data_IF_970354173932
#
_entry.id   IF_970354173932
#
_cell.length_a   1.000
_cell.length_b   1.000
_cell.length_c   1.000
_cell.angle_alpha   90.00
_cell.angle_beta   90.00
_cell.angle_gamma   90.00
#
_symmetry.space_group_name_H-M   'P 1'
#
loop_
_entity.id
_entity.type
_entity.pdbx_description
1 polymer ?
#
# COMPACT_ATOMS: atom_id res chain seq x y z
N UNK A 1 10.02 33.82 37.59
CA UNK A 1 8.56 33.18 38.04
C UNK A 1 8.51 31.70 38.09
N UNK A 2 8.24 31.47 39.54
CA UNK A 2 7.91 29.97 39.69
C UNK A 2 7.35 29.25 38.96
N UNK A 3 7.82 28.33 38.07
CA UNK A 3 7.20 27.22 37.48
C UNK A 3 7.21 26.09 38.46
N UNK A 4 5.62 26.10 38.44
CA UNK A 4 4.98 25.23 39.38
C UNK A 4 5.64 23.92 38.61
N UNK A 5 6.59 23.23 39.69
CA UNK A 5 7.34 21.73 39.96
C UNK A 5 6.13 21.26 39.82
N UNK A 6 5.40 20.56 38.84
CA UNK A 6 4.18 19.65 38.49
C UNK A 6 4.96 18.29 39.42
N UNK A 7 4.80 17.61 40.82
CA UNK A 7 4.99 16.54 41.66
C UNK A 7 4.75 15.41 40.68
N UNK A 8 3.69 15.53 40.04
CA UNK A 8 3.82 14.28 39.07
C UNK A 8 3.78 14.16 38.04
N UNK A 9 5.39 14.88 37.26
CA UNK A 9 5.28 14.89 35.48
C UNK A 9 4.64 13.72 34.64
N UNK A 10 4.54 12.36 35.30
CA UNK A 10 3.96 10.96 34.75
C UNK A 10 2.58 11.16 34.37
N UNK A 11 1.84 11.87 35.22
CA UNK A 11 0.26 11.38 34.73
C UNK A 11 -0.10 12.51 33.53
N UNK A 12 0.56 13.69 33.73
CA UNK A 12 0.05 14.46 32.49
C UNK A 12 1.10 13.71 31.11
N UNK A 13 2.33 13.30 31.44
CA UNK A 13 3.11 12.82 30.24
C UNK A 13 2.14 11.35 30.05
N UNK A 14 1.71 10.27 31.06
CA UNK A 14 1.10 9.14 30.35
C UNK A 14 -0.24 9.86 29.65
N UNK A 15 -1.14 11.14 29.98
CA UNK A 15 -2.16 10.66 29.26
C UNK A 15 -1.75 11.55 27.96
N UNK A 16 -0.63 12.51 27.39
CA UNK A 16 -0.57 12.78 26.13
C UNK A 16 -0.07 11.36 25.46
N UNK A 17 1.42 10.84 26.02
CA UNK A 17 1.46 9.54 25.13
C UNK A 17 0.47 8.59 24.77
N UNK A 18 -0.54 8.48 25.72
CA UNK A 18 -2.26 7.71 25.26
C UNK A 18 -2.76 8.54 24.39
N UNK A 19 -2.77 9.62 24.40
CA UNK A 19 -3.77 10.58 23.28
C UNK A 19 -2.76 10.15 22.04
N UNK A 20 -1.56 10.12 22.10
CA UNK A 20 -0.93 10.07 20.46
C UNK A 20 -0.72 8.67 20.18
N UNK A 21 -0.87 7.63 20.71
CA UNK A 21 -1.04 6.22 20.91
C UNK A 21 -2.53 6.10 20.39
N UNK A 22 -3.84 6.71 20.58
CA UNK A 22 -4.97 6.68 20.23
C UNK A 22 -5.21 7.35 18.82
N UNK A 23 -4.72 8.25 18.67
CA UNK A 23 -4.36 9.27 17.55
C UNK A 23 -3.50 8.37 16.19
N UNK A 24 -2.51 7.58 16.49
CA UNK A 24 -1.60 6.86 15.77
C UNK A 24 -2.68 5.47 15.10
N UNK A 25 -3.62 4.91 16.20
CA UNK A 25 -4.51 3.69 15.77
C UNK A 25 -5.67 4.28 15.07
N UNK A 26 -5.97 5.14 15.29
CA UNK A 26 -6.84 5.71 14.57
C UNK A 26 -6.48 5.99 13.07
N UNK A 27 -5.29 6.51 12.65
CA UNK A 27 -4.60 6.59 11.59
C UNK A 27 -4.49 5.01 10.79
N UNK A 28 -4.27 4.37 11.84
CA UNK A 28 -3.39 3.17 11.29
C UNK A 28 -5.67 2.28 10.95
N UNK A 29 -5.76 2.46 11.43
CA UNK A 29 -7.81 1.85 11.43
C UNK A 29 -8.55 2.21 9.91
N UNK A 30 -8.26 3.60 9.79
CA UNK A 30 -8.75 4.56 8.70
C UNK A 30 -8.79 3.95 7.25
N UNK A 31 -9.34 3.59 7.00
CA UNK A 31 -9.35 3.34 5.52
C UNK A 31 -8.78 4.69 4.54
N UNK A 32 -8.03 4.33 3.51
CA UNK A 32 -7.44 5.71 2.49
C UNK A 32 -8.79 6.39 2.30
N UNK A 33 -8.57 7.94 3.54
CA UNK A 33 -9.35 8.93 4.12
C UNK A 33 -9.91 8.84 4.65
N UNK A 34 -9.25 9.42 6.09
CA UNK A 34 -9.61 9.88 7.64
C UNK A 34 -10.71 10.79 7.64
N UNK A 35 -11.50 10.37 8.19
CA UNK A 35 -12.41 10.86 8.63
C UNK A 35 -11.80 12.70 9.20
N UNK A 36 -12.12 13.31 8.52
CA UNK A 36 -11.61 14.91 8.69
C UNK A 36 -12.13 15.61 10.35
N UNK A 37 -13.60 15.05 10.77
CA UNK A 37 -13.98 15.61 12.08
C UNK A 37 -13.20 14.51 13.13
N UNK A 38 -13.25 13.39 12.87
CA UNK A 38 -12.20 12.66 13.91
C UNK A 38 -11.10 12.74 13.84
N UNK A 39 -10.39 12.97 12.84
CA UNK A 39 -9.03 13.65 12.66
C UNK A 39 -8.45 14.99 13.82
N UNK A 40 -9.46 15.52 13.75
CA UNK A 40 -9.53 17.24 14.27
C UNK A 40 -9.92 16.89 15.67
N UNK A 41 -10.95 16.58 15.87
CA UNK A 41 -11.09 16.05 17.49
C UNK A 41 -10.19 15.29 17.95
N UNK A 42 -8.91 14.30 18.01
CA UNK A 42 -8.18 13.73 18.21
C UNK A 42 -7.11 14.23 18.48
N UNK A 43 -6.56 15.25 17.43
CA UNK A 43 -5.61 16.56 17.39
C UNK A 43 -6.28 17.25 18.53
N UNK A 44 -7.19 17.89 18.57
CA UNK A 44 -7.78 18.74 19.55
C UNK A 44 -7.31 18.63 21.15
N UNK A 45 -7.81 17.21 20.90
CA UNK A 45 -7.21 16.23 22.72
C UNK A 45 -6.46 16.27 22.92
N UNK A 46 -4.99 15.90 22.13
CA UNK A 46 -3.70 16.14 22.40
C UNK A 46 -3.38 17.87 22.51
N UNK A 47 -3.52 18.49 21.81
CA UNK A 47 -3.64 20.13 22.27
C UNK A 47 -3.68 20.49 23.67
N UNK A 48 -5.20 20.06 23.58
CA UNK A 48 -6.00 20.75 25.21
C UNK A 48 -5.00 19.73 26.40
N UNK A 49 -4.44 18.15 25.90
CA UNK A 49 -3.93 18.25 27.35
C UNK A 49 -2.33 18.67 27.45
N UNK A 50 -1.88 19.33 26.41
CA UNK A 50 -0.55 20.30 26.58
C UNK A 50 -0.81 21.25 27.10
N UNK A 51 -1.97 21.62 27.26
CA UNK A 51 -2.38 23.53 27.67
C UNK A 51 -2.14 23.24 29.78
N UNK A 52 -1.63 24.84 29.90
CA UNK A 52 -1.37 25.26 31.43
C UNK A 52 -2.24 25.42 31.95
N UNK A 53 -3.47 25.49 31.39
CA UNK A 53 -5.15 25.85 32.17
C UNK A 53 -5.26 27.35 32.70
N UNK A 54 -3.85 28.10 32.41
CA UNK A 54 -3.98 29.66 32.73
C UNK A 54 -5.36 30.52 32.51
N UNK A 55 -4.95 30.78 30.62
CA UNK A 55 -6.30 31.27 30.20
C UNK A 55 -7.92 30.72 29.90
N UNK A 56 -8.72 31.39 30.02
CA UNK A 56 -10.08 31.18 29.49
C UNK A 56 -9.90 30.60 28.48
N UNK A 57 -9.71 30.78 27.65
CA UNK A 57 -10.26 30.96 26.17
C UNK A 57 -9.22 28.62 25.97
N UNK A 58 -8.28 28.21 26.50
CA UNK A 58 -8.19 27.04 26.59
C UNK A 58 -8.65 26.16 27.58
N UNK A 59 -8.86 26.62 28.83
CA UNK A 59 -9.59 26.02 30.06
C UNK A 59 -10.82 25.47 29.36
N UNK A 60 -11.48 26.26 29.21
CA UNK A 60 -12.71 26.43 29.13
C UNK A 60 -13.34 26.27 27.32
N UNK A 61 -12.68 27.19 26.54
CA UNK A 61 -13.01 27.39 24.56
C UNK A 61 -12.90 26.05 24.51
N UNK A 62 -11.42 25.94 24.55
CA UNK A 62 -10.78 23.92 24.31
C UNK A 62 -11.85 23.06 24.54
N UNK A 63 -12.21 22.78 25.42
CA UNK A 63 -12.79 22.02 25.99
C UNK A 63 -14.43 22.14 25.45
N UNK A 64 -14.79 23.36 25.18
CA UNK A 64 -16.32 23.45 24.24
C UNK A 64 -16.12 23.05 22.83
N UNK A 65 -15.13 23.66 22.34
CA UNK A 65 -14.45 22.86 21.30
C UNK A 65 -14.82 21.76 21.08
N UNK A 66 -14.18 20.60 21.72
CA UNK A 66 -14.11 19.06 21.78
C UNK A 66 -15.37 18.34 21.85
N UNK A 67 -16.41 18.76 22.75
CA UNK A 67 -17.95 18.79 22.99
C UNK A 67 -18.75 18.90 21.75
N UNK A 68 -18.29 20.20 21.14
CA UNK A 68 -19.10 20.08 19.86
C UNK A 68 -18.67 18.91 18.71
N UNK A 69 -17.47 19.24 18.81
CA UNK A 69 -17.01 17.99 17.33
C UNK A 69 -17.32 16.58 17.65
N UNK A 70 -17.00 16.32 19.48
CA UNK A 70 -17.91 14.94 19.78
C UNK A 70 -19.44 15.51 19.42
N UNK A 71 -20.22 16.12 19.39
CA UNK A 71 -21.67 15.93 19.14
C UNK A 71 -21.95 15.42 17.33
N UNK A 72 -21.07 16.40 16.39
CA UNK A 72 -21.12 15.93 15.15
C UNK A 72 -21.01 14.36 14.68
N UNK A 73 -20.06 13.94 15.71
CA UNK A 73 -19.71 12.27 15.92
C UNK A 73 -20.48 11.51 16.12
N UNK A 74 -21.19 12.12 17.02
CA UNK A 74 -22.54 11.09 17.92
C UNK A 74 -23.54 11.56 17.00
N UNK A 75 -23.97 12.47 15.63
CA UNK A 75 -24.77 12.24 15.36
C UNK A 75 -26.07 13.35 15.83
N UNK A 76 -25.43 13.80 17.08
CA UNK A 76 -26.33 15.13 17.45
C UNK A 76 -26.19 16.72 17.79
N UNK A 77 -25.51 16.71 16.75
CA UNK A 77 -25.48 18.13 15.71
C UNK A 77 -26.26 18.79 15.51
N UNK A 78 -26.26 20.00 14.87
CA UNK A 78 -26.92 20.81 13.72
C UNK A 78 -26.28 21.42 13.15
N UNK A 79 -27.10 22.11 12.16
CA UNK A 79 -26.11 23.76 11.48
C UNK A 79 -25.92 24.59 12.32
N UNK A 80 -26.28 25.07 13.11
CA UNK A 80 -26.07 25.88 14.33
C UNK A 80 -25.13 25.74 15.34
N UNK A 81 -24.58 24.44 15.39
CA UNK A 81 -23.31 23.27 15.96
C UNK A 81 -22.11 24.21 15.36
N UNK A 82 -22.29 24.09 13.48
CA UNK A 82 -21.44 24.40 12.89
C UNK A 82 -20.98 25.59 13.10
N UNK A 83 -22.11 26.61 13.36
CA UNK A 83 -21.54 28.14 13.06
C UNK A 83 -20.99 28.41 14.57
N UNK A 84 -21.19 27.33 15.52
CA UNK A 84 -21.16 28.13 17.25
C UNK A 84 -19.52 27.07 17.16
N UNK A 85 -19.22 26.53 16.70
CA UNK A 85 -17.64 25.74 16.12
C UNK A 85 -16.73 26.68 15.77
N UNK A 86 -17.34 27.40 14.31
CA UNK A 86 -16.31 28.63 14.03
C UNK A 86 -16.65 30.01 14.88
N UNK A 87 -17.56 30.52 15.60
CA UNK A 87 -17.45 31.36 16.24
C UNK A 87 -16.59 30.96 17.78
N UNK A 88 -16.95 30.13 18.59
CA UNK A 88 -15.78 29.87 19.37
C UNK A 88 -14.37 29.44 19.04
N UNK A 89 -14.12 28.86 18.24
CA UNK A 89 -12.85 28.42 17.50
C UNK A 89 -11.84 29.85 17.19
N UNK A 90 -12.77 31.11 16.20
CA UNK A 90 -12.28 32.43 16.03
C UNK A 90 -12.19 33.07 18.00
N UNK A 91 -13.15 33.12 18.59
CA UNK A 91 -12.81 33.75 19.63
C UNK A 91 -11.43 33.11 20.48
N UNK A 92 -11.61 31.54 20.85
CA UNK A 92 -10.24 31.37 21.25
C UNK A 92 -8.51 31.57 20.16
N UNK A 93 -8.67 31.94 18.72
CA UNK A 93 -8.05 32.15 18.04
C UNK A 93 -7.47 33.72 18.51
N UNK A 94 -8.26 34.56 18.85
CA UNK A 94 -8.12 35.82 19.01
C UNK A 94 -8.02 36.63 20.50
N UNK A 95 -8.55 35.32 21.24
CA UNK A 95 -8.23 36.02 23.07
C UNK A 95 -6.83 34.97 23.95
N UNK A 96 -6.83 34.03 22.91
CA UNK A 96 -5.42 32.69 23.32
C UNK A 96 -4.06 33.59 23.77
N UNK A 97 -3.91 33.00 25.30
CA UNK A 97 -2.43 33.90 25.64
C UNK A 97 -0.90 33.63 25.12
N UNK A 98 -1.22 32.12 24.63
CA UNK A 98 -0.05 31.85 23.76
C UNK A 98 -0.55 30.82 22.43
N UNK A 99 0.92 30.42 21.66
CA UNK A 99 0.41 29.22 20.14
C UNK A 99 -0.49 28.06 20.89
N UNK A 100 -0.15 26.79 21.60
CA UNK A 100 -1.33 26.40 21.73
C UNK A 100 -2.42 26.49 21.59
N UNK A 101 -3.30 27.42 22.22
CA UNK A 101 -4.76 27.67 22.33
C UNK A 101 -4.99 28.24 20.92
N UNK A 102 -3.66 29.44 20.36
CA UNK A 102 -4.10 30.08 18.94
C UNK A 102 -4.53 28.64 17.78
N UNK A 103 -2.80 28.08 17.93
CA UNK A 103 -2.89 27.09 16.67
C UNK A 103 -4.06 25.74 16.99
N UNK A 104 -4.54 25.02 18.50
CA UNK A 104 -5.47 24.46 18.75
C UNK A 104 -6.99 24.69 17.47
N UNK A 105 -7.07 26.32 18.25
CA UNK A 105 -8.03 26.73 17.65
C UNK A 105 -8.20 26.99 15.86
N UNK A 106 -6.97 27.69 15.70
CA UNK A 106 -6.48 27.36 13.92
C UNK A 106 -6.87 26.44 13.21
N UNK A 107 -6.47 24.98 13.33
CA UNK A 107 -6.34 24.05 13.19
C UNK A 107 -8.04 23.62 12.75
N UNK A 108 -8.90 23.84 13.55
CA UNK A 108 -10.25 24.12 13.71
C UNK A 108 -10.65 24.26 12.60
N UNK A 109 -10.66 25.19 12.20
CA UNK A 109 -10.90 26.40 11.52
C UNK A 109 -10.35 25.87 9.79
N UNK A 110 -9.18 25.91 10.02
CA UNK A 110 -9.03 25.61 8.87
C UNK A 110 -9.56 24.09 8.19
N UNK A 111 -9.65 22.86 9.03
CA UNK A 111 -10.26 21.86 8.91
C UNK A 111 -11.87 21.96 8.40
N UNK A 112 -12.36 22.97 8.99
CA UNK A 112 -14.11 23.19 8.78
C UNK A 112 -14.14 24.09 6.91
N UNK A 113 -12.48 25.11 7.06
CA UNK A 113 -12.95 25.28 5.75
C UNK A 113 -12.40 24.15 4.64
N UNK A 114 -11.70 23.24 4.60
CA UNK A 114 -10.80 22.24 3.60
C UNK A 114 -11.98 20.94 3.58
N UNK A 115 -12.74 20.93 4.77
CA UNK A 115 -13.58 20.05 4.82
C UNK A 115 -14.97 19.80 5.21
N UNK A 116 -15.32 21.39 4.90
CA UNK A 116 -16.89 21.37 4.97
C UNK A 116 -17.77 20.66 4.84
N UNK A 117 -17.65 19.99 3.58
CA UNK A 117 -18.81 19.22 3.10
C UNK A 117 -19.15 17.24 4.14
N UNK A 118 -17.69 17.23 4.38
CA UNK A 118 -17.87 16.05 5.60
C UNK A 118 -18.49 16.57 6.73
N UNK A 119 -18.33 17.75 7.15
CA UNK A 119 -18.97 18.24 8.44
C UNK A 119 -20.76 18.00 8.21
N UNK A 120 -20.85 18.88 7.32
CA UNK A 120 -22.24 18.99 6.52
C UNK A 120 -22.92 17.85 6.91
N UNK A 121 -22.22 16.88 6.03
CA UNK A 121 -22.43 15.25 5.59
C UNK A 121 -23.22 14.52 7.29
N UNK A 122 -21.52 14.37 8.00
CA UNK A 122 -22.36 14.03 9.22
C UNK A 122 -23.20 14.55 9.92
N UNK A 123 -23.46 15.77 10.27
CA UNK A 123 -24.80 16.63 10.60
C UNK A 123 -25.97 15.99 10.10
N UNK A 124 -26.00 15.71 8.64
CA UNK A 124 -27.45 15.42 8.07
C UNK A 124 -27.58 13.69 8.11
N UNK A 125 -26.73 13.21 7.83
CA UNK A 125 -26.47 11.54 7.78
C UNK A 125 -26.17 10.67 9.30
N UNK A 126 -25.65 11.19 10.22
CA UNK A 126 -25.13 10.65 11.17
C UNK A 126 -23.50 9.83 10.82
N UNK A 127 -23.54 9.74 9.31
CA UNK A 127 -22.10 8.91 8.75
C UNK A 127 -21.05 9.98 8.30
N UNK A 128 -20.10 9.05 8.28
CA UNK A 128 -19.01 9.78 7.53
C UNK A 128 -19.12 9.60 5.97
N UNK A 129 -19.04 10.91 5.16
CA UNK A 129 -18.60 10.90 3.70
C UNK A 129 -17.98 9.94 3.00
N UNK A 130 -16.83 9.73 3.80
CA UNK A 130 -15.40 8.77 2.92
C UNK A 130 -15.63 7.33 2.99
N UNK A 131 -16.87 7.03 4.53
CA UNK A 131 -16.87 5.36 4.46
C UNK A 131 -17.48 4.46 3.54
N UNK A 132 -18.34 5.06 2.83
CA UNK A 132 -19.25 4.76 1.87
C UNK A 132 -18.46 3.37 1.01
N UNK A 133 -17.42 3.99 0.48
CA UNK A 133 -16.78 3.14 -0.56
C UNK A 133 -15.33 2.36 -0.02
N UNK A 134 -15.25 3.12 1.19
CA UNK A 134 -13.91 2.61 1.76
C UNK A 134 -13.55 1.22 1.77
N UNK A 135 -12.43 0.85 1.09
CA UNK A 135 -11.99 -0.36 1.34
C UNK A 135 -11.41 -0.94 2.33
N UNK A 136 -11.18 -2.01 2.59
CA UNK A 136 -10.62 -2.39 3.76
C UNK A 136 -8.69 -2.01 4.02
N UNK A 137 -8.04 -1.61 4.80
CA UNK A 137 -6.98 -1.16 5.00
C UNK A 137 -5.58 -1.83 4.53
N UNK A 138 -5.81 -3.37 4.66
CA UNK A 138 -5.23 -3.84 4.05
C UNK A 138 -4.67 -4.16 2.74
N UNK A 139 -6.47 -4.26 1.70
CA UNK A 139 -6.88 -4.34 0.45
C UNK A 139 -6.24 -3.08 0.03
N UNK A 140 -6.07 -2.10 0.13
CA UNK A 140 -6.24 -0.79 0.00
C UNK A 140 -4.80 -0.22 0.06
N UNK A 141 -3.72 -0.82 1.02
CA UNK A 141 -2.62 -0.63 0.50
C UNK A 141 -1.85 -1.79 0.05
N UNK A 142 -2.31 -2.61 -0.45
CA UNK A 142 -1.96 -3.52 -1.36
C UNK A 142 -1.94 -3.49 -2.65
N UNK A 143 -0.63 -2.70 -3.37
CA UNK A 143 -0.48 -2.40 -4.65
C UNK A 143 -1.18 -3.18 -5.56
N UNK A 144 -1.40 -4.70 -5.47
CA UNK A 144 -2.16 -5.40 -6.63
C UNK A 144 -3.63 -5.62 -5.66
N UNK A 145 -4.67 -4.83 -4.69
CA UNK A 145 -5.34 -5.18 -4.18
C UNK A 145 -6.11 -6.43 -4.21
N UNK A 146 -4.89 -7.13 -3.77
CA UNK A 146 -5.86 -8.66 -3.48
C UNK A 146 -6.80 -8.70 -1.98
N UNK A 147 -7.62 -9.54 -2.40
CA UNK A 147 -8.45 -9.89 -1.53
C UNK A 147 -7.74 -10.71 -0.15
N UNK A 148 -7.49 -9.52 1.10
CA UNK A 148 -6.90 -10.02 2.21
C UNK A 148 -7.68 -10.99 2.80
N UNK A 149 -8.76 -10.70 3.47
CA UNK A 149 -9.32 -11.26 4.19
C UNK A 149 -10.08 -12.47 3.66
N UNK A 150 -10.31 -12.55 2.48
CA UNK A 150 -11.25 -13.52 1.86
C UNK A 150 -9.84 -14.83 1.46
N UNK A 151 -8.54 -14.82 0.80
CA UNK A 151 -7.43 -15.88 1.13
C UNK A 151 -7.45 -15.91 3.16
N UNK A 152 -7.41 -15.32 3.66
CA UNK A 152 -7.04 -15.49 4.97
C UNK A 152 -7.66 -16.32 5.70
N UNK A 153 -9.42 -16.01 5.99
CA UNK A 153 -10.39 -16.78 5.51
C UNK A 153 -10.11 -18.59 5.20
N UNK A 154 -9.81 -18.18 3.97
CA UNK A 154 -9.61 -20.02 3.11
C UNK A 154 -8.23 -20.58 3.98
N UNK A 155 -7.29 -20.15 3.98
CA UNK A 155 -6.20 -20.96 5.07
C UNK A 155 -6.63 -20.78 5.92
N UNK A 156 -7.38 -20.05 7.17
CA UNK A 156 -7.72 -20.48 8.80
C UNK A 156 -8.66 -21.91 8.23
N UNK A 157 -9.53 -22.54 7.55
CA UNK A 157 -10.29 -23.53 6.92
C UNK A 157 -9.63 -24.21 5.82
N UNK A 158 -7.98 -24.38 5.87
CA UNK A 158 -7.36 -25.22 5.01
C UNK A 158 -7.25 -25.64 4.09
N UNK A 159 -8.21 -24.90 3.15
CA UNK A 159 -8.68 -24.83 1.77
C UNK A 159 -7.42 -23.82 0.89
N UNK A 160 -6.29 -24.28 0.77
CA UNK A 160 -5.17 -23.81 0.66
C UNK A 160 -5.07 -23.39 -1.15
N UNK A 161 -5.52 -24.58 -1.60
CA UNK A 161 -5.63 -24.57 -3.06
C UNK A 161 -6.36 -22.90 -3.86
N UNK A 162 -7.84 -22.91 -2.80
CA UNK A 162 -8.98 -21.93 -3.29
C UNK A 162 -7.98 -20.52 -2.72
N UNK A 163 -7.39 -20.59 -1.77
CA UNK A 163 -6.50 -19.31 -1.61
C UNK A 163 -5.59 -18.87 -2.64
N UNK A 164 -4.82 -19.89 -2.86
CA UNK A 164 -4.23 -19.23 -3.93
C UNK A 164 -4.85 -18.78 -5.18
N UNK A 165 -5.99 -19.79 -5.74
CA UNK A 165 -6.75 -19.34 -6.54
C UNK A 165 -7.41 -17.25 -6.52
N UNK A 166 -7.59 -17.16 -5.27
CA UNK A 166 -7.88 -16.08 -5.27
C UNK A 166 -7.21 -15.08 -5.19
N UNK A 167 -5.92 -15.19 -4.37
CA UNK A 167 -4.90 -14.45 -4.74
C UNK A 167 -4.31 -14.44 -5.97
N UNK A 168 -4.41 -15.07 -6.95
CA UNK A 168 -3.94 -15.51 -8.34
C UNK A 168 -4.95 -14.56 -9.38
N UNK A 169 -6.46 -13.86 -8.70
CA UNK A 169 -7.12 -13.58 -9.53
C UNK A 169 -6.68 -11.72 -9.86
N UNK A 170 -5.93 -11.48 -9.06
CA UNK A 170 -5.66 -10.01 -8.21
C UNK A 170 -3.44 -10.16 -8.80
N UNK A 171 -3.11 -11.54 -8.41
CA UNK A 171 -1.48 -11.11 -8.65
C UNK A 171 -0.92 -12.62 -8.89
N UNK A 172 -1.07 -12.94 -9.94
CA UNK A 172 -0.08 -14.13 -10.79
C UNK A 172 1.43 -14.10 -10.27
N UNK A 173 1.95 -13.64 -9.10
CA UNK A 173 2.74 -14.37 -8.27
C UNK A 173 2.58 -14.71 -7.09
N UNK A 174 1.52 -15.63 -6.49
CA UNK A 174 1.46 -15.30 -5.04
C UNK A 174 2.82 -15.86 -4.42
N UNK A 175 3.66 -16.75 -4.98
CA UNK A 175 4.46 -17.86 -4.33
C UNK A 175 5.58 -16.65 -3.93
N UNK A 176 6.27 -15.72 -4.96
CA UNK A 176 7.26 -14.57 -5.01
C UNK A 176 7.24 -13.53 -3.76
N UNK A 177 5.85 -13.16 -3.97
CA UNK A 177 4.76 -12.14 -2.77
C UNK A 177 4.54 -12.79 -1.52
N UNK A 178 4.61 -13.86 -1.32
CA UNK A 178 4.49 -14.82 -0.10
C UNK A 178 5.95 -15.04 0.60
N UNK A 179 6.96 -14.72 -0.24
CA UNK A 179 8.44 -14.62 0.24
C UNK A 179 9.04 -13.78 0.43
N UNK A 180 8.66 -12.34 -0.21
CA UNK A 180 9.53 -11.65 -0.39
C UNK A 180 8.87 -9.91 -0.62
N UNK A 181 7.45 -9.98 -0.69
CA UNK A 181 7.09 -8.83 -0.11
C UNK A 181 7.33 -7.66 0.55
N UNK A 182 7.10 -6.99 0.76
CA UNK A 182 7.75 -5.79 2.18
C UNK A 182 6.19 -5.68 3.19
N UNK A 183 4.97 -6.46 2.70
CA UNK A 183 3.59 -6.65 3.23
C UNK A 183 3.34 -5.27 3.88
N UNK A 184 3.09 -4.47 3.15
CA UNK A 184 2.49 -2.61 3.71
C UNK A 184 1.12 -2.94 4.36
N UNK A 185 0.29 -4.25 3.85
CA UNK A 185 -1.03 -4.67 4.48
C UNK A 185 -0.67 -4.29 6.21
N UNK A 186 0.40 -5.41 6.61
CA UNK A 186 0.30 -5.29 7.91
C UNK A 186 0.80 -3.75 8.75
N UNK A 187 1.61 -3.18 8.32
CA UNK A 187 1.91 -1.58 8.75
C UNK A 187 0.17 -1.43 9.53
N UNK A 188 -0.89 -1.50 8.70
CA UNK A 188 -2.06 -0.78 8.83
C UNK A 188 -3.20 -1.89 8.97
N UNK A 189 -2.89 -2.71 9.74
CA UNK A 189 -3.81 -3.75 10.27
C UNK A 189 -4.60 -3.48 11.33
N UNK A 190 -6.47 -3.60 11.20
CA UNK A 190 -7.05 -3.34 12.23
C UNK A 190 -6.84 -4.25 13.75
N UNK A 191 -6.34 -5.12 13.86
CA UNK A 191 -5.85 -5.91 14.64
C UNK A 191 -4.55 -5.54 15.63
N UNK A 192 -3.80 -4.47 14.92
CA UNK A 192 -2.94 -3.54 15.87
C UNK A 192 -3.44 -3.12 16.72
N UNK A 193 -4.90 -2.60 16.84
CA UNK A 193 -5.36 -1.63 17.86
C UNK A 193 -5.85 -2.90 18.78
N UNK A 194 -5.60 -3.68 19.24
CA UNK A 194 -6.12 -4.56 20.21
C UNK A 194 -5.03 -5.66 20.91
N UNK A 195 -3.53 -5.96 19.77
CA UNK A 195 -2.90 -6.76 20.49
C UNK A 195 -1.80 -6.43 18.74
N UNK A 196 -1.59 -7.16 17.91
CA UNK A 196 -0.52 -7.19 16.93
C UNK A 196 -0.95 -7.61 15.22
N UNK A 197 -0.25 -6.96 14.46
CA UNK A 197 -0.98 -7.43 13.12
C UNK A 197 -1.15 -8.62 12.77
N UNK A 198 -1.86 -9.14 11.76
CA UNK A 198 -2.28 -10.16 11.54
C UNK A 198 -0.74 -10.73 10.70
N UNK A 199 -0.55 -11.59 10.68
CA UNK A 199 0.54 -12.17 9.91
C UNK A 199 0.26 -12.75 8.60
N UNK A 200 -0.26 -11.26 7.75
CA UNK A 200 -0.80 -11.55 6.60
C UNK A 200 0.35 -11.93 5.54
N UNK A 201 1.27 -11.95 5.29
CA UNK A 201 2.34 -12.45 4.30
C UNK A 201 2.43 -13.80 4.95
N UNK A 202 2.96 -14.17 6.32
CA UNK A 202 2.55 -15.90 6.62
C UNK A 202 1.99 -16.65 6.29
N UNK A 203 0.53 -16.34 6.24
CA UNK A 203 -0.75 -16.84 6.28
C UNK A 203 -0.78 -17.11 4.70
N UNK A 204 -0.22 -16.14 3.86
CA UNK A 204 0.26 -16.36 1.88
C UNK A 204 1.14 -17.36 1.73
N UNK A 205 2.35 -17.30 2.44
CA UNK A 205 3.21 -18.37 2.71
C UNK A 205 2.35 -19.48 3.00
N UNK A 206 1.92 -19.78 4.15
CA UNK A 206 1.06 -21.26 4.07
C UNK A 206 0.55 -21.39 3.13
N UNK A 207 -0.13 -20.98 2.47
CA UNK A 207 -1.26 -20.92 1.11
C UNK A 207 -0.33 -21.60 0.07
N UNK A 208 0.64 -20.87 -0.15
CA UNK A 208 1.80 -21.43 -1.01
C UNK A 208 2.49 -22.53 -0.77
N UNK A 209 2.64 -23.18 0.56
CA UNK A 209 3.76 -24.26 0.74
C UNK A 209 2.93 -25.35 0.97
N UNK A 210 1.28 -25.10 1.07
CA UNK A 210 0.65 -26.38 1.02
C UNK A 210 -0.18 -26.61 -0.30
N UNK A 211 0.07 -25.74 -1.27
CA UNK A 211 -0.50 -25.83 -2.75
C UNK A 211 0.18 -24.88 -3.41
N UNK A 212 0.94 -25.13 -4.08
CA UNK A 212 2.56 -25.02 -5.11
C UNK A 212 1.42 -24.23 -6.24
N UNK A 213 1.70 -23.03 -6.39
CA UNK A 213 1.04 -22.39 -7.62
C UNK A 213 0.77 -22.93 -8.73
N UNK A 214 2.23 -24.15 -9.58
CA UNK A 214 1.71 -24.65 -10.55
C UNK A 214 0.73 -25.85 -10.69
N UNK A 215 0.89 -26.71 -9.18
CA UNK A 215 -0.56 -27.53 -9.07
C UNK A 215 -1.40 -26.83 -8.90
N UNK A 216 -2.21 -25.55 -8.76
CA UNK A 216 -3.36 -24.82 -8.38
C UNK A 216 -3.90 -24.49 -9.85
N UNK A 217 -5.31 -24.90 -10.77
CA UNK A 217 -5.39 -24.81 -11.70
C UNK A 217 -5.82 -23.38 -11.87
N UNK A 218 -5.55 -22.30 -13.55
CA UNK A 218 -5.67 -21.45 -13.58
C UNK A 218 -6.88 -20.72 -14.63
N UNK A 219 -7.53 -19.54 -14.22
CA UNK A 219 -9.24 -19.62 -14.23
C UNK A 219 -9.43 -19.72 -16.11
N UNK A 220 -10.67 -20.25 -16.38
CA UNK A 220 -10.64 -20.49 -17.31
C UNK A 220 -10.54 -19.40 -18.39
N UNK A 221 -9.95 -19.17 -19.85
CA UNK A 221 -9.71 -18.25 -20.86
C UNK A 221 -11.08 -17.67 -20.87
N UNK A 222 -11.41 -15.99 -21.77
CA UNK A 222 -12.25 -16.00 -22.14
C UNK A 222 -12.31 -16.74 -23.91
N UNK A 223 -13.37 -16.36 -24.60
CA UNK A 223 -13.21 -16.62 -26.07
C UNK A 223 -11.98 -16.06 -26.41
N UNK A 224 -11.69 -16.17 -27.85
CA UNK A 224 -10.50 -15.89 -27.98
C UNK A 224 -10.33 -14.71 -29.31
N UNK A 225 -9.95 -13.56 -28.91
CA UNK A 225 -10.09 -12.54 -29.68
C UNK A 225 -9.37 -12.32 -31.63
N UNK A 226 -8.66 -13.30 -31.42
CA UNK A 226 -7.59 -13.42 -32.71
C UNK A 226 -6.82 -12.32 -32.82
N UNK A 227 -6.53 -11.40 -31.58
CA UNK A 227 -5.26 -10.23 -31.20
C UNK A 227 -4.18 -11.11 -30.95
N UNK A 228 -2.94 -10.88 -31.30
CA UNK A 228 -1.78 -11.55 -30.81
C UNK A 228 -0.67 -9.68 -30.33
N UNK A 229 -0.51 -9.64 -29.29
CA UNK A 229 0.18 -9.00 -28.03
C UNK A 229 1.63 -9.47 -27.95
N UNK A 230 2.78 -8.63 -28.31
CA UNK A 230 3.86 -8.93 -28.02
C UNK A 230 4.44 -8.39 -27.09
N UNK A 231 5.19 -9.18 -26.29
CA UNK A 231 6.19 -8.82 -24.49
C UNK A 231 6.97 -8.93 -24.65
N UNK A 232 7.81 -7.28 -24.21
CA UNK A 232 9.30 -7.57 -24.38
C UNK A 232 9.93 -6.94 -23.20
N UNK A 233 10.20 -8.61 -22.78
CA UNK A 233 11.12 -8.74 -21.49
C UNK A 233 10.05 -9.91 -20.51
N UNK A 234 10.31 -10.74 -20.22
CA UNK A 234 10.12 -11.72 -19.54
C UNK A 234 10.31 -11.50 -17.73
N UNK A 235 10.48 -10.55 -17.27
CA UNK A 235 10.60 -10.20 -15.85
C UNK A 235 8.82 -10.21 -15.60
N UNK A 236 8.48 -9.51 -14.27
CA UNK A 236 7.61 -10.00 -13.73
C UNK A 236 6.15 -9.32 -13.92
N UNK A 237 6.80 -7.79 -14.61
CA UNK A 237 5.49 -7.01 -15.29
C UNK A 237 5.39 -7.50 -16.61
N UNK A 238 6.06 -8.58 -17.53
CA UNK A 238 5.94 -8.97 -18.81
C UNK A 238 5.32 -10.35 -18.68
N UNK A 239 5.40 -10.64 -17.51
CA UNK A 239 4.78 -12.22 -17.26
C UNK A 239 3.19 -11.93 -17.06
N UNK A 240 3.40 -10.95 -15.83
CA UNK A 240 2.15 -10.49 -15.41
C UNK A 240 1.04 -9.86 -16.46
N UNK A 241 2.04 -9.76 -17.57
CA UNK A 241 0.91 -8.95 -18.40
C UNK A 241 0.27 -9.90 -19.38
N UNK A 242 1.39 -10.88 -19.81
CA UNK A 242 1.15 -11.87 -20.53
C UNK A 242 -0.14 -12.87 -20.03
N UNK A 243 -0.11 -13.01 -18.79
CA UNK A 243 -1.36 -14.30 -17.92
C UNK A 243 -2.51 -13.28 -18.21
N UNK A 244 -2.92 -12.36 -17.43
CA UNK A 244 -3.90 -11.62 -17.86
C UNK A 244 -4.49 -11.16 -19.42
N UNK A 245 -3.80 -11.10 -20.24
CA UNK A 245 -3.66 -11.05 -21.52
C UNK A 245 -4.15 -12.23 -22.13
N UNK A 246 -3.88 -13.49 -21.56
CA UNK A 246 -4.01 -15.00 -22.32
C UNK A 246 -5.41 -14.88 -21.45
N UNK A 247 -5.53 -14.51 -20.52
CA UNK A 247 -6.98 -15.24 -19.42
C UNK A 247 -8.36 -14.13 -20.26
N UNK A 248 -8.33 -12.55 -20.85
CA UNK A 248 -8.77 -12.06 -22.06
C UNK A 248 -9.07 -12.96 -23.29
N UNK A 249 -8.36 -13.77 -23.69
CA UNK A 249 -8.78 -14.52 -24.90
C UNK A 249 -7.66 -13.67 -25.77
N UNK A 250 -6.58 -13.19 -25.81
CA UNK A 250 -5.55 -12.42 -26.72
C UNK A 250 -4.54 -13.83 -26.22
N UNK A 251 -3.68 -13.29 -27.60
CA UNK A 251 -2.56 -14.83 -27.72
C UNK A 251 -0.92 -13.54 -27.37
N UNK A 252 -0.63 -14.04 -26.19
CA UNK A 252 0.55 -13.25 -25.88
C UNK A 252 2.28 -14.00 -26.26
N UNK A 253 2.93 -13.38 -26.90
CA UNK A 253 4.46 -13.95 -26.97
C UNK A 253 5.61 -13.20 -26.48
N UNK A 254 6.01 -13.68 -25.75
CA UNK A 254 7.55 -12.90 -24.90
C UNK A 254 8.27 -13.21 -25.50
N UNK A 255 8.89 -11.91 -25.55
CA UNK A 255 10.64 -11.74 -26.45
C UNK A 255 11.12 -11.74 -25.07
N UNK A 256 12.34 -12.66 -24.70
CA UNK A 256 13.06 -12.69 -23.25
C UNK A 256 14.36 -12.74 -24.38
N UNK A 257 15.44 -11.05 -23.58
CA UNK A 257 16.73 -11.45 -24.39
C UNK A 257 17.84 -12.74 -23.43
N UNK A 258 17.27 -12.78 -22.31
CA UNK A 258 18.16 -14.18 -21.89
C UNK A 258 17.48 -15.42 -21.68
N UNK A 259 18.54 -16.38 -21.35
CA UNK A 259 18.46 -18.06 -20.94
C UNK A 259 16.93 -18.33 -20.33
N UNK A 260 16.42 -17.51 -19.36
CA UNK A 260 15.46 -17.90 -18.55
C UNK A 260 14.69 -16.75 -17.83
N UNK A 261 13.37 -17.41 -18.11
CA UNK A 261 12.24 -15.60 -17.59
C UNK A 261 12.34 -15.84 -16.23
N UNK A 262 11.94 -14.82 -15.60
CA UNK A 262 12.04 -14.23 -14.00
C UNK A 262 12.43 -12.88 -13.87
N UNK A 263 13.53 -12.10 -14.95
CA UNK A 263 13.89 -10.76 -14.84
C UNK A 263 14.27 -10.83 -13.46
N UNK A 264 14.26 -9.21 -12.57
CA UNK A 264 14.92 -9.39 -11.39
C UNK A 264 14.33 -9.89 -10.09
N UNK A 265 13.57 -11.00 -10.32
CA UNK A 265 13.01 -11.76 -9.49
C UNK A 265 14.25 -12.85 -9.46
N UNK A 266 14.70 -13.47 -10.40
CA UNK A 266 15.96 -14.33 -10.82
C UNK A 266 16.80 -13.89 -10.32
N UNK A 267 17.66 -12.49 -11.57
CA UNK A 267 18.62 -12.30 -11.75
C UNK A 267 18.96 -11.11 -10.55
N UNK A 268 18.43 -10.62 -9.63
CA UNK A 268 18.62 -9.84 -8.52
C UNK A 268 18.30 -10.33 -7.62
N UNK A 269 17.49 -10.97 -7.37
CA UNK A 269 16.94 -11.51 -5.95
C UNK A 269 17.74 -12.75 -5.43
N UNK A 270 18.53 -12.49 -4.31
CA UNK A 270 19.43 -13.89 -4.38
C UNK A 270 18.63 -15.38 -3.70
N UNK A 271 19.15 -16.15 -4.38
CA UNK A 271 18.35 -17.88 -4.20
C UNK A 271 18.05 -18.05 -2.98
N UNK A 272 18.80 -17.89 -1.81
CA UNK A 272 19.05 -18.27 -0.16
C UNK A 272 17.19 -17.25 0.08
N UNK A 273 16.79 -15.95 -0.52
CA UNK A 273 15.97 -15.15 -0.57
C UNK A 273 14.57 -15.75 -1.20
N UNK A 274 14.90 -15.87 -1.99
CA UNK A 274 13.97 -16.67 -3.21
C UNK A 274 14.15 -17.72 -4.05
N UNK A 275 14.56 -18.94 -3.41
CA UNK A 275 14.65 -20.34 -4.36
C UNK A 275 14.20 -20.37 -5.89
N UNK A 276 14.67 -20.58 -6.67
CA UNK A 276 14.36 -20.66 -8.10
C UNK A 276 13.54 -21.55 -8.53
N UNK A 277 13.03 -22.44 -7.71
CA UNK A 277 11.91 -23.89 -7.97
C UNK A 277 10.86 -23.36 -7.64
N UNK A 278 10.90 -22.22 -6.44
CA UNK A 278 9.60 -21.74 -6.14
C UNK A 278 9.49 -20.55 -7.20
N UNK A 279 10.37 -19.55 -7.58
CA UNK A 279 10.32 -18.79 -8.54
C UNK A 279 9.46 -19.73 -10.14
N UNK A 280 9.75 -20.64 -10.48
CA UNK A 280 9.64 -21.43 -11.54
C UNK A 280 8.26 -22.34 -11.09
N UNK A 281 7.80 -22.76 -10.32
CA UNK A 281 6.38 -22.57 -9.95
C UNK A 281 5.16 -21.39 -10.13
N UNK A 282 5.78 -20.02 -9.92
CA UNK A 282 4.54 -19.25 -10.54
C UNK A 282 4.88 -19.22 -11.99
N UNK A 283 6.12 -19.57 -12.42
CA UNK A 283 6.19 -19.24 -14.17
C UNK A 283 5.45 -20.38 -14.86
N UNK A 284 5.79 -21.49 -14.25
CA UNK A 284 5.10 -22.71 -15.00
C UNK A 284 3.55 -22.41 -14.84
N UNK A 285 2.88 -21.87 -13.91
CA UNK A 285 1.53 -21.54 -13.53
C UNK A 285 0.90 -20.65 -14.36
N UNK A 286 1.98 -19.34 -14.69
CA UNK A 286 1.70 -18.42 -16.02
C UNK A 286 1.97 -19.30 -17.27
N UNK A 287 2.67 -19.24 -17.71
CA UNK A 287 2.58 -19.98 -18.94
C UNK A 287 1.65 -21.93 -19.27
N UNK A 288 1.31 -21.90 -18.13
CA UNK A 288 -0.39 -22.90 -18.59
C UNK A 288 -1.52 -21.87 -18.99
N UNK A 289 -1.22 -20.96 -19.10
CA UNK A 289 -2.70 -20.07 -19.62
C UNK A 289 -2.12 -20.25 -21.35
N UNK A 290 -1.14 -20.77 -21.35
CA UNK A 290 -0.54 -21.01 -23.26
C UNK A 290 0.29 -19.51 -23.68
N UNK A 291 1.14 -18.90 -22.77
CA UNK A 291 1.87 -17.89 -23.34
C UNK A 291 2.79 -18.10 -24.31
N UNK A 292 3.38 -17.80 -25.30
CA UNK A 292 4.00 -18.04 -26.07
C UNK A 292 5.65 -17.47 -25.32
N UNK A 293 6.36 -17.94 -25.42
CA UNK A 293 8.03 -17.47 -25.40
C UNK A 293 8.94 -17.96 -25.90
N UNK A 294 9.43 -16.67 -26.45
CA UNK A 294 10.77 -16.74 -27.14
C UNK A 294 12.35 -16.41 -26.15
N UNK A 295 12.87 -17.26 -25.79
CA UNK A 295 14.40 -17.08 -24.88
C UNK A 295 15.54 -16.64 -26.01
N UNK A 296 16.79 -16.21 -24.87
CA UNK A 296 17.40 -15.96 -25.96
C UNK A 296 17.13 -14.69 -27.26
N UNK A 297 15.80 -13.99 -27.42
CA UNK A 297 15.84 -13.24 -28.06
C UNK A 297 15.56 -11.85 -27.46
N UNK A 298 16.71 -10.88 -28.04
CA UNK A 298 16.94 -9.58 -27.31
C UNK A 298 16.05 -8.84 -28.66
N UNK A 299 15.12 -8.26 -28.68
CA UNK A 299 14.40 -6.92 -29.28
C UNK A 299 15.64 -5.32 -28.83
N UNK A 300 16.25 -5.10 -30.35
CA UNK A 300 16.92 -3.86 -30.93
C UNK A 300 17.15 -3.81 -32.29
N UNK A 301 18.27 -3.04 -32.20
CA UNK A 301 18.76 -2.34 -33.30
C UNK A 301 20.07 -3.40 -33.89
N UNK A 302 20.60 -4.43 -33.40
CA UNK A 302 21.67 -5.06 -33.26
C UNK A 302 22.09 -6.40 -34.01
N UNK A 303 22.99 -6.71 -34.39
CA UNK A 303 23.36 -7.76 -35.56
C UNK A 303 22.52 -9.21 -34.67
N UNK A 304 21.63 -9.93 -35.22
CA UNK A 304 20.84 -11.04 -34.09
C UNK A 304 19.89 -10.54 -33.33
N UNK A 305 19.69 -8.96 -33.39
CA UNK A 305 18.42 -8.83 -32.46
C UNK A 305 17.27 -8.59 -33.03
N UNK A 306 16.29 -8.77 -32.67
CA UNK A 306 14.82 -8.53 -33.25
C UNK A 306 14.31 -7.19 -33.82
N UNK A 307 14.01 -6.59 -34.55
CA UNK A 307 13.90 -4.99 -34.64
C UNK A 307 12.64 -4.98 -34.57
N UNK A 308 12.73 -3.89 -33.08
CA UNK A 308 11.16 -3.04 -32.55
C UNK A 308 10.01 -2.82 -33.95
N UNK A 309 10.47 -2.42 -35.02
CA UNK A 309 9.83 -2.18 -36.26
C UNK A 309 9.02 -3.24 -36.56
N UNK A 310 10.13 -4.63 -36.37
CA UNK A 310 9.11 -5.57 -36.76
C UNK A 310 7.77 -6.11 -36.53
N UNK A 311 8.51 -6.07 -34.88
CA UNK A 311 7.04 -6.30 -34.01
C UNK A 311 5.74 -5.65 -34.20
N UNK A 312 5.95 -3.98 -34.51
CA UNK A 312 5.15 -2.95 -34.31
C UNK A 312 4.05 -3.25 -35.51
N UNK A 313 4.74 -4.37 -36.84
CA UNK A 313 4.55 -4.80 -37.94
C UNK A 313 3.47 -5.80 -37.32
N UNK A 314 3.87 -6.82 -37.06
CA UNK A 314 3.09 -7.99 -37.17
C UNK A 314 2.13 -8.26 -35.97
N UNK A 315 2.30 -7.69 -34.82
CA UNK A 315 1.56 -7.68 -33.58
C UNK A 315 0.48 -6.62 -33.55
N UNK A 316 -0.50 -6.85 -33.21
CA UNK A 316 -1.38 -5.53 -32.79
C UNK A 316 -1.35 -4.81 -31.85
N UNK A 317 -0.69 -4.85 -30.59
CA UNK A 317 -0.14 -4.17 -29.73
C UNK A 317 1.40 -4.53 -29.21
N UNK A 318 2.20 -3.66 -28.81
CA UNK A 318 3.38 -4.12 -28.14
C UNK A 318 3.53 -3.71 -26.76
N UNK A 319 3.90 -4.35 -25.86
CA UNK A 319 3.71 -4.23 -24.16
C UNK A 319 4.91 -3.64 -24.13
N UNK A 320 5.85 -3.04 -23.72
CA UNK A 320 7.58 -2.89 -23.47
C UNK A 320 7.30 -3.14 -21.59
N UNK A 321 8.51 -3.78 -21.53
CA UNK A 321 8.96 -4.63 -20.20
C UNK A 321 10.04 -5.07 -19.78
N UNK A 322 11.04 -4.17 -20.25
CA UNK A 322 12.51 -4.43 -20.31
C UNK A 322 12.93 -4.20 -18.85
N UNK A 323 12.49 -3.74 -17.69
CA UNK A 323 12.94 -3.37 -16.64
C UNK A 323 14.51 -2.46 -16.51
N UNK A 324 14.99 -2.23 -14.96
CA UNK A 324 16.06 -1.67 -15.18
C UNK A 324 17.18 -2.77 -15.18
N UNK A 325 18.12 -3.03 -15.75
CA UNK A 325 19.17 -3.88 -15.64
C UNK A 325 20.40 -2.83 -15.69
N UNK A 326 20.92 -1.39 -15.00
CA UNK A 326 21.77 -0.76 -15.19
C UNK A 326 22.05 -0.23 -13.92
N UNK A 327 22.81 -0.32 -13.24
CA UNK A 327 22.90 0.89 -11.75
C UNK A 327 23.36 1.77 -12.38
N UNK A 328 23.67 3.42 -11.56
CA UNK A 328 23.29 4.35 -11.41
C UNK A 328 24.58 4.69 -10.08
N UNK A 329 25.43 5.31 -10.95
CA UNK A 329 26.54 5.90 -10.59
C UNK A 329 26.77 6.68 -9.22
N UNK A 330 26.84 6.92 -8.06
CA UNK A 330 26.72 7.67 -7.26
C UNK A 330 27.75 9.04 -6.91
N UNK A 331 28.87 8.69 -7.95
CA UNK A 331 29.71 9.55 -8.55
C UNK A 331 30.73 10.22 -7.08
N UNK A 332 30.92 8.98 -6.43
CA UNK A 332 32.65 9.32 -5.31
C UNK A 332 33.67 8.95 -5.65
N UNK A 333 34.37 9.65 -5.40
CA UNK A 333 35.57 9.24 -5.72
C UNK A 333 36.31 7.80 -5.20
N UNK A 334 36.92 6.98 -6.26
CA UNK A 334 37.37 5.39 -6.38
C UNK A 334 36.33 5.07 -6.73
N UNK A 335 35.19 5.19 -7.35
CA UNK A 335 33.99 4.44 -7.84
C UNK A 335 34.41 4.06 -9.37
N UNK A 336 35.34 4.43 -10.09
CA UNK A 336 36.02 3.79 -11.16
C UNK A 336 37.10 2.52 -10.94
N UNK A 337 37.53 2.47 -9.74
CA UNK A 337 39.00 1.83 -9.57
C UNK A 337 38.55 0.50 -9.32
N UNK A 338 39.93 -0.29 -10.21
CA UNK A 338 39.83 -1.70 -10.50
C UNK A 338 39.50 -2.60 -9.20
N UNK A 339 38.40 -3.25 -9.60
CA UNK A 339 38.03 -4.23 -8.04
C UNK A 339 36.56 -3.56 -7.47
N UNK A 340 36.37 -2.34 -8.32
CA UNK A 340 34.82 -1.93 -7.94
C UNK A 340 34.01 -2.25 -9.18
N UNK A 341 32.80 -2.88 -8.27
CA UNK A 341 32.04 -3.81 -9.65
C UNK A 341 30.36 -2.86 -8.86
N UNK A 342 29.45 -3.21 -10.48
CA UNK A 342 28.03 -3.12 -10.07
C UNK A 342 27.80 -4.06 -9.15
N UNK A 343 26.60 -3.81 -8.37
CA UNK A 343 25.96 -4.56 -7.97
C UNK A 343 24.99 -5.38 -8.45
N UNK A 344 24.32 -4.51 -9.13
CA UNK A 344 23.16 -5.22 -10.46
C UNK A 344 24.25 -6.12 -11.68
N UNK A 345 25.05 -6.13 -11.88
CA UNK A 345 26.19 -6.99 -12.86
C UNK A 345 26.47 -8.49 -11.80
N UNK A 346 26.98 -8.15 -10.39
CA UNK A 346 27.20 -9.23 -9.50
C UNK A 346 26.24 -9.99 -9.48
N UNK A 347 24.79 -9.61 -8.77
CA UNK A 347 23.67 -10.50 -8.44
C UNK A 347 22.93 -10.95 -9.84
N UNK A 348 23.39 -10.35 -10.68
CA UNK A 348 22.98 -10.91 -12.81
C UNK A 348 23.87 -12.20 -12.82
N UNK A 349 25.21 -12.26 -12.66
CA UNK A 349 26.25 -13.24 -12.43
C UNK A 349 25.73 -14.35 -11.76
N UNK A 350 25.41 -13.73 -10.57
CA UNK A 350 25.32 -15.77 -9.77
C UNK A 350 24.00 -15.64 -10.26
N UNK A 351 22.78 -15.10 -10.56
CA UNK A 351 21.15 -15.35 -11.43
C UNK A 351 21.76 -16.02 -12.49
N UNK A 352 22.75 -16.20 -13.08
CA UNK A 352 23.21 -16.64 -14.34
C UNK A 352 24.07 -17.99 -14.61
N UNK A 353 23.94 -18.21 -13.01
CA UNK A 353 25.16 -19.69 -12.53
C UNK A 353 26.74 -19.24 -13.47
N UNK A 354 27.16 -18.47 -13.30
CA UNK A 354 28.50 -18.00 -14.14
C UNK A 354 29.25 -17.60 -13.08
#
# INVERSE_FOLDING_TARGET
>A
MSRLKIETPDQAQLTVERLYKDLERHIIASPPGLCPVDLQLSFLKVCHAQTCGKCAPCRVGLAQLQKLLENILDGKATMKTLELIESTAQNIMDSADCAIGYEAAHMVLAGLEGFRENYIHHIKTGKCHSRLDASIPCVALCPAQVDIPGYIALVGEGRYADAVKLIRKDNPFPTACALICEHPCEARCRRSMIDAPINIRGLKRMAVDNAPANTVPVPEKAEATGKRIAIIGGGPSGLAAAYYLELMGHHAVVFEAKSKLGGMLRYGIPSYRFPRERLDQDIEAILSTGVEVHLNTKVGNGEGEVPFEKLREEFDAVYIAIGAHEDKKVGIEGEDSKGVISAVEMLRSIGEDI
#
